data_IF_535487883537
#
_entry.id   IF_535487883537
#
_cell.length_a   1.000
_cell.length_b   1.000
_cell.length_c   1.000
_cell.angle_alpha   90.00
_cell.angle_beta   90.00
_cell.angle_gamma   90.00
#
_symmetry.space_group_name_H-M   'P 1'
#
loop_
_entity.id
_entity.type
_entity.pdbx_description
1 polymer ?
#
# COMPACT_ATOMS: atom_id res chain seq x y z
N UNK A 1 -19.24 7.69 -15.78
CA UNK A 1 -18.64 7.80 -14.49
C UNK A 1 -18.02 6.47 -14.36
N UNK A 2 -16.95 6.05 -13.41
CA UNK A 2 -17.12 4.50 -13.11
C UNK A 2 -18.09 4.43 -11.93
N UNK A 3 -18.23 3.42 -11.88
CA UNK A 3 -19.53 2.62 -10.51
C UNK A 3 -19.10 2.51 -9.10
N UNK A 4 -19.28 3.51 -8.37
CA UNK A 4 -18.72 2.63 -6.98
C UNK A 4 -18.79 1.94 -6.35
N UNK A 5 -17.94 0.98 -6.17
CA UNK A 5 -17.99 -0.51 -5.53
C UNK A 5 -18.46 -0.31 -3.95
N UNK A 6 -19.23 -1.74 -4.30
CA UNK A 6 -20.02 -1.39 -2.52
C UNK A 6 -19.57 -3.16 -1.98
N UNK A 7 -18.45 -3.79 -2.89
CA UNK A 7 -18.27 -4.87 -2.04
C UNK A 7 -17.24 -4.66 -0.75
N UNK A 8 -16.83 -5.36 0.38
CA UNK A 8 -16.00 -4.85 1.17
C UNK A 8 -14.57 -5.00 0.75
N UNK A 9 -13.68 -4.18 1.32
CA UNK A 9 -12.27 -4.28 1.05
C UNK A 9 -11.77 -4.62 2.44
N UNK A 10 -10.46 -4.59 2.74
CA UNK A 10 -9.38 -4.84 3.48
C UNK A 10 -9.75 -3.82 4.58
N UNK A 11 -9.87 -2.48 4.87
CA UNK A 11 -10.50 -1.88 5.63
C UNK A 11 -12.24 -2.05 5.86
N UNK A 12 -12.79 -2.50 5.05
CA UNK A 12 -14.24 -2.56 6.08
C UNK A 12 -14.02 -4.13 7.03
N UNK A 13 -13.08 -4.94 6.73
CA UNK A 13 -12.53 -6.20 7.65
C UNK A 13 -11.79 -5.68 8.75
N UNK A 14 -11.19 -4.65 8.68
CA UNK A 14 -10.29 -3.74 9.77
C UNK A 14 -11.58 -3.02 10.89
N UNK A 15 -12.26 -2.53 10.05
CA UNK A 15 -13.62 -1.42 10.94
C UNK A 15 -14.25 -2.41 11.26
N UNK A 16 -14.51 -3.48 11.07
CA UNK A 16 -15.35 -4.80 11.74
C UNK A 16 -14.61 -5.23 13.32
N UNK A 17 -13.51 -5.40 12.97
CA UNK A 17 -12.51 -5.68 14.33
C UNK A 17 -12.27 -4.87 15.26
N UNK A 18 -12.91 -3.47 14.74
CA UNK A 18 -12.18 -2.26 15.64
C UNK A 18 -10.32 -2.14 15.37
N UNK A 19 -10.28 -2.57 14.20
CA UNK A 19 -8.53 -2.07 14.31
C UNK A 19 -8.39 -1.03 13.21
N UNK A 20 -7.39 0.07 13.66
CA UNK A 20 -7.46 1.61 13.33
C UNK A 20 -6.99 1.48 11.93
N UNK A 21 -7.13 1.89 11.06
CA UNK A 21 -6.49 2.22 9.50
C UNK A 21 -6.54 3.25 8.91
N UNK A 22 -5.67 3.90 8.35
CA UNK A 22 -5.38 4.82 6.86
C UNK A 22 -5.00 4.14 6.01
N UNK A 23 -5.40 5.20 4.80
CA UNK A 23 -4.74 5.45 3.68
C UNK A 23 -4.00 6.79 3.71
N UNK A 24 -2.45 7.09 3.74
CA UNK A 24 -1.73 8.44 3.37
C UNK A 24 -1.38 8.31 1.99
N UNK A 25 -1.77 9.49 0.94
CA UNK A 25 -2.06 9.87 -0.17
C UNK A 25 -1.34 11.23 0.13
N UNK A 26 0.47 11.04 -0.69
CA UNK A 26 1.17 12.71 -0.48
C UNK A 26 0.73 13.76 -1.37
N UNK A 27 1.03 14.68 -1.35
CA UNK A 27 0.10 15.99 -1.74
C UNK A 27 -1.11 16.22 -1.95
N UNK A 28 -1.85 15.59 -1.79
CA UNK A 28 -3.12 15.47 -1.80
C UNK A 28 -4.11 16.55 -1.22
N UNK A 29 -3.81 17.19 0.04
CA UNK A 29 -4.28 18.40 0.33
C UNK A 29 -3.56 19.31 -0.26
N UNK A 30 -2.48 19.84 -0.77
CA UNK A 30 -2.10 20.82 -1.76
C UNK A 30 -2.93 20.70 -3.29
N UNK A 31 -3.35 19.26 -4.03
CA UNK A 31 -4.26 18.84 -4.92
C UNK A 31 -5.73 19.83 -4.70
N UNK A 32 -5.94 19.28 -3.57
CA UNK A 32 -7.81 19.92 -3.05
C UNK A 32 -7.26 21.30 -3.04
N UNK A 33 -6.55 22.07 -2.67
CA UNK A 33 -6.46 23.52 -2.03
C UNK A 33 -6.14 24.47 -3.84
N UNK A 34 -4.92 23.53 -4.48
CA UNK A 34 -5.06 24.25 -5.44
C UNK A 34 -5.70 24.16 -7.07
N UNK A 35 -5.97 22.94 -6.93
CA UNK A 35 -6.59 22.26 -8.17
C UNK A 35 -7.67 21.76 -8.27
N UNK A 36 -8.78 21.77 -7.37
CA UNK A 36 -10.27 21.53 -7.35
C UNK A 36 -10.88 21.88 -8.33
N UNK A 37 -10.71 23.43 -8.93
CA UNK A 37 -11.08 23.65 -9.99
C UNK A 37 -10.59 23.67 -11.41
N UNK A 38 -9.15 23.19 -11.23
CA UNK A 38 -8.67 23.09 -12.62
C UNK A 38 -8.91 21.65 -13.47
N UNK A 39 -8.85 21.51 -14.85
CA UNK A 39 -9.11 21.29 -16.09
C UNK A 39 -7.44 20.40 -16.40
N UNK A 40 -6.53 21.22 -15.22
CA UNK A 40 -4.90 20.21 -15.52
C UNK A 40 -4.98 19.20 -14.24
N UNK A 41 -4.17 18.09 -14.90
CA UNK A 41 -3.39 17.67 -13.41
C UNK A 41 -2.09 18.26 -13.31
N UNK A 42 -1.88 18.53 -12.36
CA UNK A 42 -0.97 19.76 -11.33
C UNK A 42 0.46 18.64 -12.03
N UNK A 43 1.57 19.31 -12.96
CA UNK A 43 2.98 18.43 -12.94
C UNK A 43 3.92 17.84 -11.89
N UNK A 44 3.95 19.09 -11.14
CA UNK A 44 4.35 18.81 -9.38
C UNK A 44 3.89 19.37 -8.50
N UNK A 45 3.18 18.77 -7.41
CA UNK A 45 3.93 17.32 -6.59
C UNK A 45 3.03 16.15 -7.48
N UNK A 46 2.11 16.02 -8.89
CA UNK A 46 1.56 15.83 -9.10
C UNK A 46 1.02 14.04 -9.12
N UNK A 47 -0.64 14.61 -8.33
CA UNK A 47 -0.90 13.68 -7.46
C UNK A 47 -2.05 12.61 -8.68
N UNK A 48 -1.70 11.71 -8.28
CA UNK A 48 -2.20 10.28 -9.26
C UNK A 48 -3.78 9.92 -8.31
N UNK A 49 -4.87 10.37 -8.94
CA UNK A 49 -6.30 10.37 -8.40
C UNK A 49 -6.50 8.63 -8.28
N UNK A 50 -5.86 7.97 -9.35
CA UNK A 50 -6.03 7.06 -9.82
C UNK A 50 -5.37 5.88 -8.65
N UNK A 51 -4.50 6.75 -8.33
CA UNK A 51 -3.70 5.54 -7.20
C UNK A 51 -4.56 5.82 -5.88
N UNK A 52 -5.44 6.15 -5.73
CA UNK A 52 -6.11 6.20 -4.11
C UNK A 52 -7.38 5.31 -3.95
N UNK A 53 -7.15 3.38 -4.11
CA UNK A 53 -8.06 2.65 -4.36
C UNK A 53 -8.98 2.77 -3.20
N UNK A 54 -9.46 2.97 -1.88
CA UNK A 54 -10.49 3.79 -1.15
C UNK A 54 -11.19 4.63 -1.80
N UNK A 55 -10.80 5.60 -2.89
CA UNK A 55 -11.69 6.22 -3.22
C UNK A 55 -12.65 5.87 -4.39
N UNK A 56 -12.55 5.20 -4.97
CA UNK A 56 -13.76 4.24 -5.53
C UNK A 56 -14.40 3.03 -5.22
N UNK A 57 -14.96 3.54 -3.70
CA UNK A 57 -15.72 2.50 -2.64
C UNK A 57 -16.93 3.65 -2.10
N UNK A 58 -18.20 3.56 -2.03
CA UNK A 58 -18.92 4.03 -1.41
C UNK A 58 -18.60 4.39 -0.10
N UNK A 59 -18.37 3.84 0.79
CA UNK A 59 -17.90 4.13 2.24
C UNK A 59 -17.09 5.16 2.80
N UNK A 60 -16.16 5.27 1.35
CA UNK A 60 -15.10 6.26 1.54
C UNK A 60 -15.51 7.50 0.71
N UNK A 61 -16.55 7.77 -0.06
CA UNK A 61 -16.90 8.32 -1.04
C UNK A 61 -17.28 9.44 -0.72
N UNK A 62 -17.85 11.09 -1.12
CA UNK A 62 -17.78 12.31 -0.76
C UNK A 62 -19.67 12.32 -0.04
N UNK A 63 -20.27 11.10 -0.17
CA UNK A 63 -21.23 11.30 0.68
C UNK A 63 -21.01 10.77 1.92
N UNK A 64 -19.72 10.22 2.38
CA UNK A 64 -19.33 9.67 3.88
C UNK A 64 -18.16 11.00 4.37
N UNK A 65 -18.00 12.04 4.76
CA UNK A 65 -17.13 13.15 4.86
C UNK A 65 -16.46 12.62 5.98
N UNK A 66 -17.25 11.91 7.20
CA UNK A 66 -16.02 11.85 8.17
C UNK A 66 -15.59 10.55 8.17
N UNK A 67 -15.82 9.70 7.56
CA UNK A 67 -15.51 8.20 6.98
C UNK A 67 -14.01 8.83 6.22
N UNK A 68 -14.35 9.17 4.94
CA UNK A 68 -13.44 9.64 4.13
C UNK A 68 -12.66 10.31 4.92
N UNK A 69 -12.62 11.27 5.78
CA UNK A 69 -11.07 12.12 6.52
C UNK A 69 -10.74 11.36 7.43
N UNK A 70 -11.22 10.79 7.82
CA UNK A 70 -10.57 9.74 9.04
C UNK A 70 -9.57 8.60 8.28
N UNK A 71 -10.26 7.96 7.36
CA UNK A 71 -9.55 6.80 6.27
C UNK A 71 -8.36 7.07 5.34
N UNK A 72 -8.99 8.53 4.65
CA UNK A 72 -8.20 8.96 3.48
C UNK A 72 -7.73 10.23 4.07
N UNK A 73 -6.04 9.91 4.64
CA UNK A 73 -5.48 11.05 4.99
C UNK A 73 -4.62 11.85 3.71
N UNK A 74 -4.09 13.06 4.20
CA UNK A 74 -3.42 13.80 2.86
C UNK A 74 -1.57 13.08 4.06
N UNK A 75 -1.05 12.95 2.67
CA UNK A 75 0.76 12.26 3.37
C UNK A 75 1.04 13.60 3.43
N UNK A 76 0.87 14.64 2.53
CA UNK A 76 2.12 16.16 2.96
C UNK A 76 3.07 15.59 1.53
N UNK A 77 4.02 16.50 1.96
CA UNK A 77 5.12 16.71 0.86
C UNK A 77 6.57 16.52 1.39
N UNK A 78 7.61 15.63 0.56
CA UNK A 78 8.56 15.76 1.08
C UNK A 78 9.03 14.72 1.97
N UNK A 79 10.67 15.31 2.18
CA UNK A 79 11.03 14.23 3.18
C UNK A 79 11.03 15.04 4.48
N UNK A 80 10.66 16.13 4.95
CA UNK A 80 10.21 16.36 6.45
C UNK A 80 9.01 16.25 7.06
N UNK A 81 8.94 15.89 8.57
CA UNK A 81 7.84 15.91 9.21
C UNK A 81 6.96 17.27 9.41
N UNK A 82 7.84 18.47 9.51
CA UNK A 82 7.21 19.81 9.14
C UNK A 82 6.17 19.55 7.63
N UNK A 83 6.54 19.32 6.89
CA UNK A 83 5.56 18.87 5.80
C UNK A 83 5.17 17.68 5.07
N UNK A 84 5.14 16.20 5.43
CA UNK A 84 5.02 15.26 5.22
C UNK A 84 4.12 15.06 6.86
N UNK A 85 3.11 14.76 6.85
CA UNK A 85 1.95 14.13 7.88
C UNK A 85 2.65 13.20 8.22
N UNK A 86 2.52 12.30 7.24
CA UNK A 86 3.04 10.93 7.55
C UNK A 86 4.20 10.45 8.19
N UNK A 87 5.18 11.26 8.27
CA UNK A 87 6.64 11.25 8.66
C UNK A 87 6.09 11.70 9.86
N UNK A 88 5.68 12.67 10.28
CA UNK A 88 5.06 13.43 11.70
C UNK A 88 4.51 12.78 12.62
N UNK A 89 3.22 11.66 12.09
CA UNK A 89 2.40 10.60 12.72
C UNK A 89 3.39 9.39 12.71
N UNK A 90 4.56 9.30 11.67
CA UNK A 90 5.20 8.01 12.52
C UNK A 90 6.44 8.19 13.57
N UNK A 91 6.93 9.71 13.67
CA UNK A 91 7.92 10.56 14.76
C UNK A 91 7.29 10.88 16.01
N UNK A 92 5.32 11.02 15.72
CA UNK A 92 4.74 10.88 17.18
C UNK A 92 4.53 9.71 17.85
N UNK A 93 4.48 8.33 16.94
CA UNK A 93 4.02 7.48 17.41
C UNK A 93 2.37 7.14 17.35
N UNK A 94 1.91 7.65 16.39
CA UNK A 94 0.77 7.94 15.66
C UNK A 94 -0.18 7.55 14.25
N UNK A 95 0.82 6.36 13.99
CA UNK A 95 0.40 5.54 12.97
C UNK A 95 -0.51 4.68 13.60
N UNK A 96 -1.90 4.67 12.86
CA UNK A 96 -2.79 3.32 12.62
C UNK A 96 -2.28 2.27 12.52
N UNK A 97 -2.58 1.19 13.40
CA UNK A 97 -2.01 -0.08 13.25
C UNK A 97 -1.79 -0.79 11.79
N UNK A 98 -3.20 -0.67 10.86
CA UNK A 98 -2.50 -0.89 8.97
C UNK A 98 -2.76 0.45 8.56
N UNK A 99 -1.73 1.19 8.54
CA UNK A 99 -0.88 2.00 7.14
C UNK A 99 -0.30 1.69 5.81
N UNK A 100 -1.15 2.57 5.08
CA UNK A 100 -0.83 2.35 3.41
C UNK A 100 -0.17 4.11 3.60
N UNK A 101 1.14 3.62 2.71
CA UNK A 101 1.54 5.45 2.45
C UNK A 101 1.31 5.16 0.85
N UNK A 102 1.34 5.99 0.19
CA UNK A 102 1.77 6.33 -1.30
C UNK A 102 2.49 7.78 -1.60
N UNK A 103 3.45 7.85 -1.81
CA UNK A 103 4.29 9.24 -2.16
C UNK A 103 3.57 10.12 -2.52
N UNK A 104 4.01 11.15 -2.99
CA UNK A 104 3.73 12.41 -3.73
C UNK A 104 3.86 11.68 -5.24
N UNK A 105 3.65 12.41 -6.19
CA UNK A 105 3.72 12.11 -7.77
C UNK A 105 5.66 11.91 -8.32
N UNK A 106 6.32 13.23 -7.59
CA UNK A 106 7.78 13.11 -8.41
C UNK A 106 8.44 12.29 -7.32
N UNK A 107 8.20 11.35 -6.35
CA UNK A 107 9.04 10.76 -5.62
C UNK A 107 8.41 9.02 -5.68
N UNK A 108 7.57 9.08 -6.37
CA UNK A 108 6.93 7.34 -6.74
C UNK A 108 7.57 6.72 -7.94
N UNK A 109 9.06 7.46 -8.02
CA UNK A 109 9.52 6.04 -9.28
C UNK A 109 8.75 6.02 -10.95
N UNK A 110 7.92 6.90 -11.07
CA UNK A 110 7.07 6.24 -12.17
C UNK A 110 8.08 6.65 -13.07
N UNK A 111 8.16 6.25 -14.03
CA UNK A 111 8.54 6.46 -15.48
C UNK A 111 7.96 7.96 -16.57
N UNK A 112 8.55 8.74 -16.85
CA UNK A 112 8.48 10.15 -17.49
C UNK A 112 7.98 11.13 -16.27
N UNK A 113 7.50 11.05 -15.16
CA UNK A 113 7.22 12.10 -14.61
C UNK A 113 8.50 12.02 -13.24
N UNK A 114 8.62 10.94 -12.75
CA UNK A 114 10.00 10.89 -11.66
C UNK A 114 10.77 10.05 -11.83
N UNK A 115 11.66 9.96 -10.78
CA UNK A 115 13.37 9.58 -11.10
C UNK A 115 13.52 8.33 -10.06
N UNK A 116 14.28 7.46 -10.49
CA UNK A 116 14.72 6.55 -9.38
C UNK A 116 15.16 6.59 -7.97
N UNK A 117 16.62 7.73 -8.08
CA UNK A 117 17.22 8.20 -7.38
C UNK A 117 16.55 8.73 -6.52
N UNK A 118 15.64 9.90 -6.89
CA UNK A 118 15.08 10.51 -5.83
C UNK A 118 13.86 9.87 -4.84
N UNK A 119 12.71 8.93 -5.62
CA UNK A 119 12.32 7.82 -4.88
C UNK A 119 13.23 6.98 -3.86
N UNK A 120 14.20 7.06 -4.77
CA UNK A 120 15.28 6.08 -3.13
C UNK A 120 15.72 6.62 -2.61
N UNK A 121 15.64 7.95 -2.11
CA UNK A 121 15.99 8.54 -1.64
C UNK A 121 14.79 8.82 -0.29
N UNK A 122 13.67 8.88 -0.93
CA UNK A 122 12.41 8.94 0.09
C UNK A 122 11.85 7.56 0.28
N UNK A 123 12.10 6.84 0.31
CA UNK A 123 12.25 5.52 0.67
C UNK A 123 13.12 4.85 1.95
N UNK A 124 14.39 5.56 1.77
CA UNK A 124 15.99 5.21 2.85
C UNK A 124 15.22 5.94 3.72
N UNK A 125 14.76 7.62 3.79
CA UNK A 125 14.14 8.59 4.78
C UNK A 125 13.01 8.17 5.71
N UNK A 126 11.62 7.70 5.03
CA UNK A 126 10.80 6.72 5.17
C UNK A 126 11.25 5.83 6.46
N UNK A 127 12.06 4.91 5.89
CA UNK A 127 12.34 3.41 6.34
C UNK A 127 13.19 4.48 8.03
N UNK A 128 14.11 4.73 7.86
CA UNK A 128 14.96 5.96 8.41
C UNK A 128 13.91 6.18 9.93
N UNK A 129 12.92 7.64 9.49
CA UNK A 129 11.91 7.56 10.21
C UNK A 129 10.91 6.27 10.95
N UNK A 130 10.62 5.44 10.45
CA UNK A 130 9.72 4.58 10.92
C UNK A 130 10.42 3.47 12.01
N UNK A 131 11.61 3.57 11.63
CA UNK A 131 12.66 2.65 12.47
C UNK A 131 13.32 3.22 13.61
N UNK A 132 13.34 4.65 13.95
CA UNK A 132 13.35 5.48 14.92
C UNK A 132 11.76 5.86 15.45
N UNK A 133 10.68 5.47 15.20
CA UNK A 133 9.49 5.74 15.88
C UNK A 133 9.36 4.94 17.21
N UNK A 134 8.20 5.14 17.92
CA UNK A 134 8.07 4.00 19.12
C UNK A 134 7.45 3.16 19.11
N UNK A 135 6.59 2.92 17.74
CA UNK A 135 6.09 1.78 17.19
C UNK A 135 7.04 0.78 16.89
N UNK A 136 8.29 0.79 16.36
CA UNK A 136 8.75 -0.01 15.42
C UNK A 136 8.96 -1.45 16.02
N UNK A 137 9.11 -1.30 17.55
CA UNK A 137 9.77 -2.69 18.18
C UNK A 137 8.40 -3.81 17.57
N UNK A 138 7.38 -3.27 16.89
CA UNK A 138 6.53 -4.40 16.62
C UNK A 138 5.91 -4.25 14.93
N UNK A 139 6.50 -3.68 14.44
CA UNK A 139 6.48 -3.12 13.00
C UNK A 139 6.35 -4.01 11.97
N UNK A 140 5.83 -4.06 10.51
CA UNK A 140 6.55 -4.82 9.57
C UNK A 140 6.40 -3.84 8.57
N UNK A 141 7.05 -3.67 8.04
CA UNK A 141 7.20 -2.36 6.29
C UNK A 141 7.29 -3.59 5.55
N UNK A 142 6.51 -2.89 4.49
CA UNK A 142 5.98 -3.31 2.87
C UNK A 142 6.30 -2.69 1.98
N UNK A 143 7.84 -2.86 1.77
CA UNK A 143 7.73 -1.67 0.36
C UNK A 143 7.59 -2.82 -0.84
N UNK A 144 6.58 -2.23 -1.57
CA UNK A 144 6.41 -2.77 -3.46
C UNK A 144 6.12 -1.54 -4.48
N UNK A 145 6.13 -1.60 -5.56
CA UNK A 145 5.52 -1.19 -6.28
C UNK A 145 4.20 -1.66 -6.65
N UNK A 146 3.46 -0.80 -7.55
CA UNK A 146 1.38 -1.49 -7.81
C UNK A 146 1.71 -2.38 -9.09
N UNK A 147 3.15 -1.69 -10.21
CA UNK A 147 3.16 -2.28 -11.44
C UNK A 147 4.56 -2.61 -11.77
N UNK A 148 4.84 -2.86 -12.90
CA UNK A 148 6.32 -3.21 -13.75
C UNK A 148 6.57 -2.07 -14.51
N UNK A 149 5.54 -1.06 -14.72
CA UNK A 149 6.24 0.30 -15.57
C UNK A 149 6.01 -0.10 -17.54
N UNK A 150 5.64 -1.10 -17.47
CA UNK A 150 5.75 -2.16 -18.65
C UNK A 150 7.46 -2.42 -19.13
N UNK A 151 8.20 -2.45 -18.09
CA UNK A 151 9.67 -3.06 -18.28
C UNK A 151 9.32 -4.52 -18.62
N UNK A 152 10.46 -5.03 -18.83
CA UNK A 152 11.11 -6.52 -19.57
C UNK A 152 11.16 -7.12 -18.23
N UNK A 153 10.63 -8.32 -17.72
CA UNK A 153 11.02 -9.44 -16.40
C UNK A 153 11.26 -10.93 -17.70
N UNK A 154 11.97 -11.57 -17.63
CA UNK A 154 11.94 -12.85 -17.82
C UNK A 154 11.47 -13.69 -17.21
N UNK A 155 10.78 -14.00 -16.09
CA UNK A 155 9.63 -14.47 -15.59
C UNK A 155 8.58 -14.76 -15.81
N UNK A 156 8.26 -15.70 -16.87
CA UNK A 156 6.76 -15.23 -17.31
C UNK A 156 5.69 -15.42 -16.21
N UNK A 157 4.50 -14.69 -16.01
CA UNK A 157 3.51 -14.49 -15.32
C UNK A 157 2.93 -16.19 -14.45
N UNK A 158 2.71 -16.33 -13.13
CA UNK A 158 2.20 -17.09 -13.08
C UNK A 158 0.62 -17.43 -13.43
N UNK A 159 -0.05 -18.28 -13.70
CA UNK A 159 -1.21 -18.67 -14.48
C UNK A 159 -2.30 -18.94 -13.20
N UNK A 160 -2.95 -17.73 -13.23
CA UNK A 160 -4.19 -17.43 -12.46
C UNK A 160 -5.57 -16.95 -13.62
N UNK A 161 -6.19 -15.88 -12.66
CA UNK A 161 -7.67 -15.28 -13.15
C UNK A 161 -7.26 -14.71 -14.09
N UNK A 162 -8.20 -14.14 -14.37
CA UNK A 162 -8.02 -12.83 -15.77
C UNK A 162 -7.41 -11.43 -15.64
N UNK A 163 -7.21 -11.52 -14.20
CA UNK A 163 -6.30 -10.12 -13.38
C UNK A 163 -4.62 -10.47 -13.06
N UNK A 164 -4.99 -11.67 -13.17
CA UNK A 164 -3.34 -12.42 -12.56
C UNK A 164 -3.09 -13.47 -11.95
N UNK A 165 -1.73 -13.94 -11.31
CA UNK A 165 -0.52 -13.10 -10.57
C UNK A 165 -0.21 -12.09 -11.82
N UNK A 166 0.46 -11.27 -12.22
CA UNK A 166 0.96 -10.17 -13.44
C UNK A 166 2.48 -10.31 -13.38
N UNK A 167 3.24 -9.89 -14.22
CA UNK A 167 4.69 -9.67 -14.27
C UNK A 167 5.41 -9.38 -12.21
N UNK A 168 6.18 -9.78 -12.30
CA UNK A 168 7.06 -9.92 -11.30
C UNK A 168 7.60 -8.37 -10.71
N UNK A 169 6.96 -7.94 -9.76
CA UNK A 169 7.86 -6.57 -8.75
C UNK A 169 8.63 -7.01 -7.70
N UNK A 170 9.14 -5.68 -7.24
CA UNK A 170 10.22 -5.97 -6.08
C UNK A 170 9.18 -5.80 -4.90
N UNK A 171 10.08 -6.34 -3.76
CA UNK A 171 9.06 -6.18 -2.94
C UNK A 171 10.08 -6.40 -1.38
N UNK A 172 10.36 -5.54 -0.60
CA UNK A 172 10.60 -5.50 0.53
C UNK A 172 10.14 -6.02 1.76
N UNK A 173 10.36 -6.83 2.54
CA UNK A 173 9.84 -6.89 4.09
C UNK A 173 11.17 -6.57 5.12
N UNK A 174 10.72 -5.13 5.96
CA UNK A 174 11.48 -4.54 7.03
C UNK A 174 10.51 -4.83 8.01
N UNK A 175 11.51 -5.26 9.30
CA UNK A 175 10.76 -5.84 10.22
C UNK A 175 12.06 -6.03 11.51
N UNK A 176 12.05 -5.80 12.80
CA UNK A 176 12.66 -6.42 13.71
C UNK A 176 12.49 -8.29 13.98
N UNK A 177 11.13 -8.18 13.41
CA UNK A 177 11.33 -9.80 12.86
C UNK A 177 11.55 -10.40 11.63
N UNK A 178 12.03 -9.36 10.88
CA UNK A 178 12.48 -10.14 9.70
C UNK A 178 13.77 -10.87 9.89
N UNK A 179 13.65 -11.98 8.43
CA UNK A 179 14.77 -13.07 8.38
C UNK A 179 16.01 -12.21 7.71
N UNK A 180 16.52 -11.78 8.13
CA UNK A 180 18.18 -10.71 7.89
C UNK A 180 18.85 -11.62 7.23
N UNK A 181 19.15 -11.26 5.63
CA UNK A 181 20.26 -11.40 4.59
C UNK A 181 19.58 -12.57 3.96
N UNK A 182 18.08 -12.69 4.06
CA UNK A 182 17.12 -13.51 2.99
C UNK A 182 16.13 -13.49 1.94
N UNK A 183 16.44 -14.26 1.12
CA UNK A 183 16.02 -14.05 -0.17
C UNK A 183 14.51 -15.04 -0.29
N UNK A 184 13.48 -14.74 -0.23
CA UNK A 184 12.30 -15.67 -0.08
C UNK A 184 11.73 -15.85 -1.35
N UNK A 185 11.77 -17.30 -1.91
CA UNK A 185 11.55 -17.40 -3.00
C UNK A 185 9.49 -18.65 -3.12
N UNK A 186 8.59 -17.78 -1.85
CA UNK A 186 7.51 -18.35 -2.03
C UNK A 186 6.98 -17.21 -3.05
N UNK A 187 5.77 -17.88 -3.96
CA UNK A 187 5.80 -17.08 -4.84
C UNK A 187 4.00 -16.35 -4.10
N UNK A 188 4.47 -14.68 -4.01
CA UNK A 188 3.13 -13.79 -4.00
C UNK A 188 2.61 -12.97 -4.96
N UNK A 189 1.59 -12.35 -4.50
CA UNK A 189 1.29 -11.04 -5.18
C UNK A 189 0.90 -9.84 -4.38
N UNK A 190 0.07 -8.87 -4.85
CA UNK A 190 0.38 -7.52 -4.61
C UNK A 190 -0.73 -8.02 -3.20
N UNK A 191 -1.86 -9.07 -3.29
CA UNK A 191 -2.70 -9.46 -2.34
C UNK A 191 -2.29 -10.40 -1.03
N UNK A 192 -0.92 -10.81 -1.55
CA UNK A 192 -0.01 -11.26 -0.43
C UNK A 192 -0.11 -10.44 0.82
N UNK A 193 -0.04 -9.33 0.73
CA UNK A 193 -0.31 -7.94 1.83
C UNK A 193 -1.13 -8.14 2.65
N UNK A 194 -2.64 -8.52 1.97
CA UNK A 194 -4.14 -8.45 2.47
C UNK A 194 -3.84 -9.38 2.87
N UNK A 195 -3.66 -10.55 2.46
CA UNK A 195 -3.27 -12.11 3.63
C UNK A 195 -2.80 -11.76 4.94
N UNK A 196 -1.82 -10.90 4.79
CA UNK A 196 -0.55 -10.82 6.04
C UNK A 196 -1.31 -9.81 7.07
N UNK A 197 -2.36 -8.76 6.42
CA UNK A 197 -3.41 -8.05 7.38
C UNK A 197 -4.27 -8.90 7.93
N UNK A 198 -4.97 -10.06 7.02
CA UNK A 198 -5.72 -10.57 7.39
C UNK A 198 -5.46 -11.91 8.54
N UNK A 199 -4.20 -12.21 8.27
CA UNK A 199 -3.52 -13.38 9.31
C UNK A 199 -3.33 -12.87 10.54
N UNK A 200 -3.07 -11.26 10.66
CA UNK A 200 -2.05 -10.61 11.48
C UNK A 200 -3.54 -10.21 12.81
N UNK A 201 -4.59 -9.87 12.21
CA UNK A 201 -5.49 -9.21 12.80
C UNK A 201 -6.76 -10.38 12.66
N UNK A 202 -6.89 -11.51 12.81
CA UNK A 202 -7.55 -12.73 12.86
C UNK A 202 -9.27 -12.20 12.03
N UNK A 203 -8.73 -11.52 10.67
CA UNK A 203 -10.35 -10.81 10.00
C UNK A 203 -10.80 -12.38 9.41
N UNK A 204 -12.34 -12.11 8.52
CA UNK A 204 -12.75 -12.83 7.57
C UNK A 204 -11.91 -12.72 6.39
N UNK A 205 -11.18 -13.56 5.68
CA UNK A 205 -10.81 -13.65 4.32
C UNK A 205 -11.73 -12.87 3.04
N UNK A 206 -10.77 -11.95 2.93
CA UNK A 206 -11.99 -11.30 1.50
C UNK A 206 -12.25 -12.51 0.42
N UNK A 207 -13.59 -12.15 -0.02
CA UNK A 207 -13.46 -12.67 -1.68
C UNK A 207 -12.69 -12.58 -2.71
N UNK A 208 -12.20 -11.71 -3.09
CA UNK A 208 -11.23 -11.72 -4.16
C UNK A 208 -9.92 -12.27 -3.42
N UNK A 209 -9.67 -12.25 -2.09
CA UNK A 209 -8.29 -14.12 -1.92
C UNK A 209 -8.66 -15.21 -2.17
N UNK A 210 -10.26 -15.35 -1.82
CA UNK A 210 -10.80 -17.29 -2.30
C UNK A 210 -10.51 -16.97 -3.63
N UNK A 211 -11.12 -16.04 -4.36
CA UNK A 211 -11.08 -16.09 -5.94
C UNK A 211 -10.12 -16.77 -6.31
N UNK A 212 -8.86 -15.58 -6.04
CA UNK A 212 -7.49 -16.13 -6.65
C UNK A 212 -6.75 -17.18 -5.84
N UNK A 213 -7.47 -17.64 -4.96
CA UNK A 213 -6.77 -19.11 -4.08
C UNK A 213 -7.04 -19.98 -5.44
N UNK A 214 -8.77 -20.32 -5.65
CA UNK A 214 -9.68 -21.04 -6.85
C UNK A 214 -8.77 -20.96 -7.62
N UNK A 215 -8.74 -19.94 -8.56
CA UNK A 215 -8.27 -19.44 -9.53
C UNK A 215 -6.54 -20.20 -9.91
N UNK A 216 -5.50 -19.99 -8.81
CA UNK A 216 -4.66 -20.68 -8.73
C UNK A 216 -4.73 -22.29 -8.56
N UNK A 217 -5.27 -22.95 -7.79
CA UNK A 217 -5.54 -24.31 -7.90
C UNK A 217 -6.26 -24.60 -9.08
N UNK A 218 -7.21 -24.26 -9.46
CA UNK A 218 -7.67 -24.50 -10.61
C UNK A 218 -6.82 -24.66 -12.08
N UNK A 219 -5.32 -23.86 -11.83
CA UNK A 219 -4.68 -23.75 -12.76
C UNK A 219 -3.15 -24.95 -12.38
N UNK A 220 -3.45 -25.68 -11.25
CA UNK A 220 -2.90 -26.41 -10.56
C UNK A 220 -1.37 -26.04 -9.87
N UNK A 221 -1.62 -25.34 -9.12
CA UNK A 221 -0.78 -24.07 -8.74
C UNK A 221 -1.05 -24.27 -7.11
N UNK A 222 -0.41 -23.57 -6.13
CA UNK A 222 -0.44 -23.30 -4.72
C UNK A 222 -1.08 -22.50 -4.46
N UNK A 223 -1.85 -21.73 -3.53
CA UNK A 223 -2.07 -20.46 -3.16
C UNK A 223 -1.18 -18.98 -3.07
N UNK A 224 -1.15 -18.27 -2.96
CA UNK A 224 0.03 -17.57 -3.08
C UNK A 224 -0.08 -17.53 -1.70
N UNK A 225 1.23 -16.87 -1.46
CA UNK A 225 1.68 -16.81 0.07
C UNK A 225 0.80 -15.48 0.70
N UNK A 226 1.49 -15.36 2.51
CA UNK A 226 0.96 -14.14 3.22
C UNK A 226 2.13 -13.37 3.76
N UNK A 227 3.45 -13.59 3.26
CA UNK A 227 4.33 -12.72 3.84
C UNK A 227 5.07 -13.53 4.91
N UNK A 228 4.40 -14.34 5.65
CA UNK A 228 4.74 -15.14 6.88
C UNK A 228 5.91 -15.86 6.98
N UNK A 229 6.38 -16.40 5.47
CA UNK A 229 7.74 -16.80 5.56
C UNK A 229 9.11 -15.76 5.64
N UNK A 230 8.68 -14.44 5.38
CA UNK A 230 9.82 -13.57 5.28
C UNK A 230 10.32 -13.11 6.70
N UNK A 231 9.06 -13.66 7.83
CA UNK A 231 8.85 -13.28 9.15
C UNK A 231 9.47 -14.77 9.86
N UNK A 232 10.04 -14.27 11.34
CA UNK A 232 10.50 -15.11 12.47
C UNK A 232 9.88 -14.51 13.69
N UNK A 233 8.89 -14.60 14.23
CA UNK A 233 8.64 -14.54 16.13
C UNK A 233 9.78 -15.35 16.98
N UNK A 234 10.41 -14.37 17.53
CA UNK A 234 10.94 -15.36 18.86
C UNK A 234 9.62 -16.07 19.69
N UNK A 235 10.00 -17.37 20.32
CA UNK A 235 9.20 -17.78 20.97
C UNK A 235 9.16 -17.39 22.42
#
# INVERSE_FOLDING_TARGET
>A
MLVPQSHEHIGDKLSKRNVDWAWYAGAWQVTLDEFKDSTGIPKIPNFQYHHQPFNYFKQQGPQNPEERKKRLRDGGLGDESSTNRFLADAEAGKLPAVTFYKPQGNLNMHAGYADVAAGDRHIDRVIKVLRKSPQWDNMVIVVTVDENGGWWDHVAPPKGDRFGPGTRIPALVISPFARKGKVDHTVYDTASILRLITRVHGLEKLDGLKRRDDAMIARGQAPMGDLTNALHFPA
#
